data_IF_302185354499
#
_entry.id   IF_302185354499
#
_cell.length_a   1.000
_cell.length_b   1.000
_cell.length_c   1.000
_cell.angle_alpha   90.00
_cell.angle_beta   90.00
_cell.angle_gamma   90.00
#
_symmetry.space_group_name_H-M   'P 1'
#
loop_
_entity.id
_entity.type
_entity.pdbx_description
1 polymer ?
#
# COMPACT_ATOMS: atom_id res chain seq x y z
N UNK A 1 1.58 8.70 19.92
CA UNK A 1 2.34 8.53 19.03
C UNK A 1 3.16 6.60 19.28
N UNK A 2 3.58 6.16 20.36
CA UNK A 2 4.97 5.61 20.41
C UNK A 2 4.11 4.35 20.84
N UNK A 3 2.78 4.30 21.47
CA UNK A 3 2.14 2.98 22.06
C UNK A 3 1.80 2.53 20.49
N UNK A 4 1.17 3.61 19.85
CA UNK A 4 0.75 2.52 18.43
C UNK A 4 1.83 2.29 17.50
N UNK A 5 2.91 2.54 18.04
CA UNK A 5 4.45 1.98 17.21
C UNK A 5 4.31 0.01 17.92
N UNK A 6 4.52 0.74 19.23
CA UNK A 6 4.52 -0.54 20.06
C UNK A 6 3.63 -1.47 19.88
N UNK A 7 2.46 -1.25 19.69
CA UNK A 7 1.77 -2.37 19.23
C UNK A 7 1.54 -2.51 17.89
N UNK A 8 1.90 -2.17 16.93
CA UNK A 8 2.30 -1.98 15.49
C UNK A 8 3.56 -3.22 15.26
N UNK A 9 4.53 -2.91 16.10
CA UNK A 9 5.38 -3.89 16.29
C UNK A 9 5.53 -5.40 16.78
N UNK A 10 4.34 -5.44 18.07
CA UNK A 10 4.00 -6.15 18.74
C UNK A 10 3.61 -7.27 17.74
N UNK A 11 2.16 -6.37 16.99
CA UNK A 11 1.37 -7.78 15.95
C UNK A 11 2.41 -8.29 14.82
N UNK A 12 3.23 -7.08 14.40
CA UNK A 12 4.16 -7.19 12.48
C UNK A 12 4.37 -9.02 12.66
N UNK A 13 3.70 -9.56 12.06
CA UNK A 13 3.79 -10.92 11.76
C UNK A 13 3.93 -12.04 12.99
N UNK A 14 3.22 -11.43 13.39
CA UNK A 14 2.70 -12.40 14.84
C UNK A 14 1.55 -12.71 15.26
N UNK A 15 0.25 -13.64 14.56
CA UNK A 15 -1.01 -14.33 14.80
C UNK A 15 -1.21 -13.96 15.97
N UNK A 16 -0.71 -15.11 16.84
CA UNK A 16 -1.23 -14.84 18.37
C UNK A 16 -1.53 -13.51 18.67
N UNK A 17 -0.46 -12.56 18.70
CA UNK A 17 -0.36 -10.97 19.16
C UNK A 17 -1.89 -10.44 18.61
N UNK A 18 -1.75 -10.51 17.09
CA UNK A 18 -2.76 -9.95 16.04
C UNK A 18 -4.35 -10.34 16.38
N UNK A 19 -4.70 -11.67 16.92
CA UNK A 19 -5.31 -11.83 17.66
C UNK A 19 -5.98 -11.30 18.74
N UNK A 20 -5.06 -11.56 19.69
CA UNK A 20 -5.17 -10.81 21.28
C UNK A 20 -5.33 -9.38 21.08
N UNK A 21 -4.99 -8.84 20.14
CA UNK A 21 -5.13 -7.29 20.18
C UNK A 21 -6.42 -7.01 19.30
N UNK A 22 -6.71 -7.86 18.59
CA UNK A 22 -8.33 -7.78 17.77
C UNK A 22 -9.75 -8.10 18.56
N UNK A 23 -8.99 -8.89 19.54
CA UNK A 23 -9.74 -9.66 20.42
C UNK A 23 -10.28 -8.64 21.92
N UNK A 24 -9.76 -7.60 21.65
CA UNK A 24 -9.21 -6.62 22.55
C UNK A 24 -10.23 -5.18 22.23
N UNK A 25 -10.43 -5.05 21.09
CA UNK A 25 -11.14 -3.97 20.27
C UNK A 25 -9.77 -2.94 19.74
N UNK A 26 -8.48 -3.86 19.47
CA UNK A 26 -7.47 -2.63 18.86
C UNK A 26 -8.18 -2.22 18.07
N UNK A 27 -8.34 -2.81 16.97
CA UNK A 27 -8.81 -2.42 15.75
C UNK A 27 -9.81 -1.10 15.60
N UNK A 28 -10.98 -1.26 16.69
CA UNK A 28 -11.83 0.27 16.95
C UNK A 28 -11.34 0.94 17.15
N UNK A 29 -9.88 0.59 17.92
CA UNK A 29 -9.28 2.33 18.67
C UNK A 29 -8.54 2.72 17.81
N UNK A 30 -7.71 1.86 17.16
CA UNK A 30 -6.74 2.21 15.25
C UNK A 30 -7.62 3.39 14.51
N UNK A 31 -8.62 2.74 14.44
CA UNK A 31 -10.54 3.27 13.46
C UNK A 31 -10.47 4.65 13.76
N UNK A 32 -10.89 5.04 15.08
CA UNK A 32 -11.31 5.75 15.67
C UNK A 32 -9.93 6.71 15.74
N UNK A 33 -8.91 6.82 16.12
CA UNK A 33 -7.86 7.83 15.64
C UNK A 33 -7.69 8.01 14.19
N UNK A 34 -8.05 7.18 13.08
CA UNK A 34 -7.87 7.40 11.70
C UNK A 34 -9.09 8.38 11.29
N UNK A 35 -10.35 8.24 11.92
CA UNK A 35 -11.37 8.77 11.91
C UNK A 35 -11.08 10.70 12.43
N UNK A 36 -10.34 10.78 13.34
CA UNK A 36 -10.53 12.19 14.21
C UNK A 36 -9.55 12.97 13.33
N UNK A 37 -10.50 14.41 12.83
CA UNK A 37 -9.53 15.20 12.19
C UNK A 37 -8.45 16.00 13.01
N UNK A 38 -9.15 16.01 14.18
CA UNK A 38 -7.88 17.13 14.82
C UNK A 38 -6.92 16.18 15.33
N UNK A 39 -6.73 14.79 15.10
CA UNK A 39 -6.06 13.68 15.68
C UNK A 39 -4.34 14.45 14.77
N UNK A 40 -2.91 14.71 15.20
CA UNK A 40 -1.73 14.86 14.96
C UNK A 40 -1.26 14.02 14.18
N UNK A 41 -0.63 14.10 12.95
CA UNK A 41 -0.03 13.40 11.38
C UNK A 41 0.43 12.24 12.27
N UNK A 42 1.58 12.30 13.38
CA UNK A 42 2.67 11.43 13.68
C UNK A 42 1.31 10.24 13.83
N UNK A 43 0.75 11.09 15.08
CA UNK A 43 -0.03 9.74 15.56
C UNK A 43 -1.37 9.06 15.06
N UNK A 44 -1.69 9.29 13.55
CA UNK A 44 -2.54 8.67 12.49
C UNK A 44 -1.72 7.68 11.93
N UNK A 45 -0.04 8.62 11.59
CA UNK A 45 0.45 7.43 10.69
C UNK A 45 1.23 6.14 11.58
N UNK A 46 1.01 6.51 12.72
CA UNK A 46 1.53 4.88 13.96
C UNK A 46 0.33 4.11 13.99
N UNK A 47 -0.98 4.59 13.90
CA UNK A 47 -1.82 4.35 13.81
C UNK A 47 -1.85 3.23 12.49
N UNK A 48 -1.77 3.81 11.43
CA UNK A 48 -1.54 2.79 10.30
C UNK A 48 -0.81 2.17 10.27
N UNK A 49 0.24 2.27 10.64
CA UNK A 49 1.45 1.12 10.83
C UNK A 49 0.79 -0.41 11.84
N UNK A 50 0.66 0.48 13.12
CA UNK A 50 -0.20 -0.50 13.82
C UNK A 50 -1.61 -1.81 13.07
N UNK A 51 -2.30 -0.83 11.98
CA UNK A 51 -2.61 -1.20 11.26
C UNK A 51 -2.46 -2.56 10.57
N UNK A 52 -1.44 -2.11 9.79
CA UNK A 52 -0.90 -2.95 9.14
C UNK A 52 -0.46 -4.39 9.71
N UNK A 53 0.33 -4.03 10.79
CA UNK A 53 0.71 -5.14 11.68
C UNK A 53 -0.11 -6.28 11.71
N UNK A 54 -1.49 -5.90 11.63
CA UNK A 54 -2.69 -6.52 12.48
C UNK A 54 -2.82 -7.37 11.38
N UNK A 55 -2.83 -7.13 10.04
CA UNK A 55 -3.46 -7.31 8.61
C UNK A 55 -2.97 -9.41 8.30
N UNK A 56 -2.56 -9.97 9.01
CA UNK A 56 -2.15 -11.59 8.15
C UNK A 56 -3.11 -12.66 8.43
N UNK A 57 -4.32 -11.73 9.51
CA UNK A 57 -5.61 -12.74 9.64
C UNK A 57 -6.77 -12.36 8.78
N UNK A 58 -6.97 -11.83 7.60
CA UNK A 58 -8.40 -11.30 7.10
C UNK A 58 -8.17 -11.76 6.25
N UNK A 59 -8.77 -12.85 5.77
CA UNK A 59 -8.94 -13.30 4.32
C UNK A 59 -9.58 -12.56 3.20
N UNK A 60 -9.04 -11.20 2.48
CA UNK A 60 -9.23 -10.50 1.77
C UNK A 60 -7.62 -9.70 0.97
N UNK A 61 -6.83 -11.01 0.17
CA UNK A 61 -6.14 -10.22 -0.26
C UNK A 61 -5.85 -9.20 -1.29
N UNK A 62 -7.03 -8.23 -2.05
CA UNK A 62 -7.31 -7.32 -2.97
C UNK A 62 -6.99 -5.95 -1.61
N UNK A 63 -7.92 -6.29 -0.38
CA UNK A 63 -8.12 -5.10 0.42
C UNK A 63 -6.65 -4.92 1.48
N UNK A 64 -5.92 -6.13 1.42
CA UNK A 64 -4.77 -6.46 2.12
C UNK A 64 -3.59 -5.62 1.29
N UNK A 65 -4.06 -5.77 -0.29
CA UNK A 65 -3.14 -4.87 -1.00
C UNK A 65 -3.54 -3.52 -0.82
N UNK A 66 -4.41 -3.13 -0.99
CA UNK A 66 -4.58 -1.11 -0.93
C UNK A 66 -4.50 -0.78 0.90
N UNK A 67 -4.93 -1.51 1.89
CA UNK A 67 -4.19 -1.20 3.20
C UNK A 67 -2.71 -1.33 3.56
N UNK A 68 -2.03 -2.56 2.69
CA UNK A 68 -0.55 -2.47 2.37
C UNK A 68 0.11 -1.13 1.88
N UNK A 69 -0.32 -0.97 0.14
CA UNK A 69 -0.24 0.05 -0.48
C UNK A 69 -0.19 1.55 0.20
N UNK A 70 -1.60 1.40 1.06
CA UNK A 70 -1.52 2.89 1.94
C UNK A 70 -0.73 2.72 2.95
N UNK A 71 -0.57 1.61 4.06
CA UNK A 71 1.01 1.48 4.67
C UNK A 71 2.02 1.26 4.48
N UNK A 72 2.16 1.06 3.35
CA UNK A 72 3.45 1.30 2.88
C UNK A 72 4.02 2.22 2.14
N UNK A 73 2.99 3.33 1.67
CA UNK A 73 3.74 4.67 1.45
C UNK A 73 3.46 4.96 3.31
N UNK A 74 2.36 4.82 4.13
CA UNK A 74 2.95 5.25 5.24
C UNK A 74 4.45 4.53 5.95
N UNK A 75 4.94 3.50 5.26
CA UNK A 75 6.17 3.49 6.57
C UNK A 75 7.44 3.55 5.88
N UNK A 76 7.39 4.08 4.47
CA UNK A 76 8.19 4.53 3.75
C UNK A 76 8.02 6.31 3.75
N UNK A 77 7.37 7.03 4.27
CA UNK A 77 7.26 8.02 3.81
C UNK A 77 7.40 8.62 5.61
N UNK A 78 7.08 7.71 6.27
CA UNK A 78 7.33 8.08 7.78
C UNK A 78 8.13 8.17 8.71
N UNK A 79 9.31 7.36 8.00
CA UNK A 79 10.81 7.00 7.92
C UNK A 79 11.37 7.74 6.75
N UNK A 80 11.05 8.53 5.75
CA UNK A 80 11.88 9.28 5.14
C UNK A 80 11.43 10.63 4.26
N UNK A 81 9.91 10.32 3.84
CA UNK A 81 9.32 11.43 3.26
C UNK A 81 7.64 12.19 3.99
N UNK A 82 8.28 12.64 4.84
CA UNK A 82 7.07 14.01 5.11
C UNK A 82 5.96 14.05 4.51
N UNK A 83 6.48 15.02 3.63
CA UNK A 83 5.56 15.57 2.35
C UNK A 83 4.10 14.75 2.03
N UNK A 84 4.70 13.32 2.02
CA UNK A 84 3.88 12.38 1.28
C UNK A 84 2.33 11.98 2.17
N UNK A 85 2.61 12.34 3.52
CA UNK A 85 1.31 12.31 4.54
C UNK A 85 0.89 13.75 3.86
N UNK A 86 0.89 14.62 3.87
CA UNK A 86 0.31 15.93 3.70
C UNK A 86 -0.43 15.83 2.14
N UNK A 87 0.24 15.16 1.35
CA UNK A 87 -0.59 15.45 0.35
C UNK A 87 -1.29 13.99 0.23
N UNK A 88 -1.05 13.18 0.86
CA UNK A 88 -2.18 12.18 0.85
C UNK A 88 -3.77 12.59 1.80
N UNK A 89 -3.06 13.50 2.63
CA UNK A 89 -4.72 14.28 3.67
C UNK A 89 -5.19 14.87 2.61
N UNK A 90 -4.58 16.00 1.93
CA UNK A 90 -4.75 16.88 0.90
C UNK A 90 -5.93 16.41 -0.09
N UNK A 91 -5.19 15.25 -0.55
CA UNK A 91 -6.25 13.88 -1.70
C UNK A 91 -7.11 13.08 -0.95
N UNK A 92 -7.64 13.32 0.63
CA UNK A 92 -9.10 12.65 1.12
C UNK A 92 -8.30 10.96 1.50
N UNK A 93 -7.02 10.70 1.08
CA UNK A 93 -6.69 9.41 1.29
C UNK A 93 -7.11 8.42 2.67
N UNK A 94 -7.49 9.25 3.64
CA UNK A 94 -7.76 8.37 5.03
C UNK A 94 -9.09 8.59 4.93
N UNK A 95 -10.15 9.33 4.43
CA UNK A 95 -11.21 9.11 3.64
C UNK A 95 -11.70 8.10 2.83
N UNK A 96 -10.47 7.95 2.18
CA UNK A 96 -11.03 6.89 0.85
C UNK A 96 -10.37 5.35 1.63
N UNK A 97 -9.18 5.17 2.40
CA UNK A 97 -9.26 4.07 3.16
C UNK A 97 -10.23 3.66 4.03
N UNK A 98 -10.62 4.84 5.48
CA UNK A 98 -12.16 4.42 5.64
C UNK A 98 -12.98 4.01 4.76
N UNK A 99 -13.60 4.50 3.72
CA UNK A 99 -14.47 4.25 3.38
C UNK A 99 -14.19 2.75 2.51
N UNK A 100 -13.04 2.20 2.53
CA UNK A 100 -12.97 0.94 1.53
C UNK A 100 -12.74 -0.03 3.09
N UNK A 101 -12.11 0.63 4.08
CA UNK A 101 -12.80 -0.76 5.11
C UNK A 101 -13.91 -0.71 5.76
N UNK A 102 -15.04 0.13 5.25
CA UNK A 102 -16.33 0.36 5.53
C UNK A 102 -17.01 -0.59 4.59
N UNK A 103 -16.51 -0.63 3.90
CA UNK A 103 -17.19 -1.48 2.14
C UNK A 103 -16.82 -3.07 2.40
N UNK A 104 -16.51 -3.25 3.16
CA UNK A 104 -15.49 -4.86 3.51
C UNK A 104 -16.06 -6.37 2.98
N UNK A 105 -17.54 -5.78 2.52
CA UNK A 105 -18.11 -7.18 2.06
C UNK A 105 -18.07 -7.74 0.79
N UNK A 106 -17.18 -6.92 -0.28
CA UNK A 106 -17.68 -7.29 -1.71
C UNK A 106 -16.58 -6.78 -2.56
N UNK A 107 -15.24 -7.58 -2.80
CA UNK A 107 -14.25 -7.47 -3.29
C UNK A 107 -14.51 -6.32 -4.73
N UNK A 108 -15.50 -6.30 -5.88
CA UNK A 108 -15.49 -6.18 -6.55
C UNK A 108 -15.99 -4.47 -6.92
N UNK A 109 -16.76 -4.34 -5.43
CA UNK A 109 -16.99 -2.92 -5.34
C UNK A 109 -15.23 -2.13 -5.10
N UNK A 110 -14.33 -2.55 -4.41
CA UNK A 110 -13.15 -2.32 -4.44
C UNK A 110 -12.60 -1.85 -5.08
N UNK A 111 -12.31 -2.98 -6.74
CA UNK A 111 -11.66 -2.62 -7.68
C UNK A 111 -11.83 -1.81 -8.40
N UNK A 112 -13.58 -1.92 -8.56
CA UNK A 112 -14.17 -0.02 -9.39
C UNK A 112 -13.61 0.91 -8.82
N UNK A 113 -13.77 1.12 -7.61
CA UNK A 113 -13.36 2.21 -7.11
C UNK A 113 -11.41 2.73 -7.21
N UNK A 114 -10.54 1.64 -6.74
CA UNK A 114 -9.60 1.66 -7.80
C UNK A 114 -9.21 1.86 -8.69
N UNK A 115 -10.31 1.75 -9.69
CA UNK A 115 -10.02 1.85 -11.07
C UNK A 115 -10.28 3.61 -11.62
N UNK A 116 -11.47 4.04 -10.46
CA UNK A 116 -12.22 5.45 -11.07
C UNK A 116 -11.00 5.96 -9.56
N UNK A 117 -10.27 6.31 -9.03
CA UNK A 117 -9.56 7.58 -8.75
C UNK A 117 -7.49 7.30 -9.36
N UNK A 118 -7.62 6.71 -10.18
CA UNK A 118 -5.85 7.02 -11.45
C UNK A 118 -4.81 6.89 -10.24
N UNK A 119 -5.42 5.90 -9.34
CA UNK A 119 -4.18 5.38 -8.14
C UNK A 119 -2.76 4.76 -8.61
N UNK A 120 -3.23 3.72 -9.82
CA UNK A 120 -2.05 3.48 -10.77
C UNK A 120 -1.12 4.51 -10.85
N UNK A 121 -1.50 5.69 -11.73
CA UNK A 121 -0.88 7.20 -12.10
C UNK A 121 -0.27 7.26 -10.84
N UNK A 122 -0.46 7.60 -9.56
CA UNK A 122 -0.38 8.04 -8.53
C UNK A 122 1.35 6.98 -7.84
N UNK A 123 0.82 5.77 -8.06
CA UNK A 123 2.43 4.72 -7.69
C UNK A 123 3.19 5.02 -8.92
N UNK A 124 2.73 5.09 -9.99
CA UNK A 124 3.92 5.07 -10.86
C UNK A 124 4.85 6.58 -10.36
N UNK A 125 4.12 7.54 -10.34
CA UNK A 125 4.65 9.20 -10.37
C UNK A 125 5.68 8.86 -9.01
N UNK A 126 5.46 8.02 -8.21
CA UNK A 126 6.24 8.01 -6.84
C UNK A 126 7.25 6.99 -6.80
N UNK A 127 7.23 5.93 -7.54
CA UNK A 127 8.24 5.50 -8.08
C UNK A 127 9.22 6.39 -9.24
N UNK A 128 8.76 6.80 -10.13
CA UNK A 128 9.60 7.75 -10.87
C UNK A 128 10.18 8.75 -9.53
N UNK A 129 9.13 9.36 -8.94
CA UNK A 129 10.47 10.85 -8.05
C UNK A 129 11.03 10.14 -6.68
N UNK A 130 11.11 8.82 -6.64
CA UNK A 130 11.38 8.37 -5.23
C UNK A 130 11.83 6.91 -5.56
N UNK A 131 11.51 6.14 -6.80
CA UNK A 131 11.94 4.81 -5.99
C UNK A 131 13.26 4.28 -6.47
N UNK A 132 14.34 5.37 -7.12
CA UNK A 132 15.84 4.88 -6.92
C UNK A 132 16.40 5.43 -5.58
N UNK A 133 15.92 6.19 -4.87
CA UNK A 133 15.95 6.51 -3.30
C UNK A 133 15.73 5.28 -2.32
N UNK A 134 14.62 4.54 -2.60
CA UNK A 134 14.10 4.18 -1.02
C UNK A 134 13.64 2.62 -1.96
N UNK A 135 14.30 1.46 -1.45
CA UNK A 135 14.22 0.60 -1.61
C UNK A 135 12.61 -0.15 -1.04
N UNK A 136 12.21 -0.11 0.34
CA UNK A 136 11.38 -0.48 0.61
C UNK A 136 10.72 -0.02 0.19
N UNK A 137 10.05 2.05 -0.47
CA UNK A 137 9.34 2.25 -1.56
C UNK A 137 9.08 1.09 -2.48
N UNK A 138 10.08 1.10 -3.35
CA UNK A 138 10.34 0.19 -4.62
C UNK A 138 9.65 -0.70 -4.24
N UNK A 139 10.05 -2.12 -3.32
CA UNK A 139 9.27 -3.03 -3.24
C UNK A 139 8.05 -2.76 -3.13
N UNK A 140 7.87 -2.34 -2.65
CA UNK A 140 6.39 -2.24 -1.87
C UNK A 140 5.10 -1.57 -2.86
N UNK A 141 5.70 -0.28 -3.30
CA UNK A 141 4.77 -0.19 -4.60
C UNK A 141 4.40 -1.19 -5.92
N UNK A 142 6.13 -1.70 -6.22
CA UNK A 142 6.04 -2.94 -7.42
C UNK A 142 5.15 -4.16 -6.86
N UNK A 143 5.27 -4.76 -6.09
CA UNK A 143 4.19 -5.89 -5.30
C UNK A 143 2.95 -5.66 -5.53
N UNK A 144 2.46 -3.92 -5.54
CA UNK A 144 1.49 -3.92 -5.30
C UNK A 144 0.45 -3.27 -6.86
N UNK A 145 1.48 -3.25 -7.74
CA UNK A 145 1.29 -3.14 -8.93
C UNK A 145 0.93 -4.12 -9.17
N UNK A 146 2.01 -5.64 -9.06
CA UNK A 146 1.93 -6.73 -9.75
C UNK A 146 0.88 -7.56 -9.55
N UNK A 147 -0.06 -7.32 -8.17
CA UNK A 147 -1.14 -7.54 -7.58
C UNK A 147 -2.17 -7.44 -8.01
N UNK A 148 -2.39 -6.10 -8.33
CA UNK A 148 -2.96 -5.41 -9.28
C UNK A 148 -3.47 -6.00 -10.81
N UNK A 149 -2.10 -5.45 -11.48
CA UNK A 149 -2.15 -6.60 -12.58
C UNK A 149 -2.42 -8.20 -12.87
N UNK A 150 -2.37 -8.54 -11.94
CA UNK A 150 -2.61 -9.82 -11.33
C UNK A 150 -4.27 -10.44 -11.28
N UNK A 151 -4.81 -9.62 -10.38
CA UNK A 151 -6.35 -9.91 -10.34
C UNK A 151 -6.94 -9.17 -11.10
N UNK A 152 -6.87 -8.27 -11.79
CA UNK A 152 -7.33 -7.37 -12.76
C UNK A 152 -6.43 -6.76 -14.10
N UNK A 153 -5.97 -7.80 -14.88
CA UNK A 153 -4.89 -7.61 -15.85
C UNK A 153 -5.18 -6.51 -16.89
N UNK A 154 -6.62 -5.68 -16.86
CA UNK A 154 -7.19 -4.51 -17.86
C UNK A 154 -7.22 -3.25 -17.11
N UNK A 155 -6.23 -3.13 -15.45
CA UNK A 155 -6.22 -2.00 -14.50
C UNK A 155 -5.79 -1.11 -15.22
N UNK A 156 -4.33 -1.12 -15.46
CA UNK A 156 -3.14 0.43 -15.47
C UNK A 156 -3.98 0.51 -17.26
N UNK A 157 -3.94 1.59 -17.76
CA UNK A 157 -3.92 2.15 -19.22
C UNK A 157 -2.37 1.85 -20.02
N UNK A 158 -2.86 2.39 -21.13
CA UNK A 158 -1.59 2.14 -21.95
C UNK A 158 -0.24 3.03 -21.51
N UNK A 159 -0.80 4.39 -21.23
CA UNK A 159 0.24 5.53 -20.83
C UNK A 159 1.27 4.89 -19.58
N UNK A 160 0.08 4.47 -18.71
CA UNK A 160 0.72 3.91 -17.09
C UNK A 160 1.84 2.67 -17.64
N UNK A 161 1.04 1.89 -18.23
CA UNK A 161 2.07 0.80 -18.60
C UNK A 161 3.48 1.56 -19.14
N UNK A 162 3.30 2.01 -20.46
CA UNK A 162 4.10 2.87 -21.10
C UNK A 162 5.32 3.34 -20.25
N UNK A 163 4.30 4.15 -18.87
CA UNK A 163 5.86 4.82 -17.99
C UNK A 163 6.54 3.54 -17.05
N UNK A 164 5.48 2.58 -16.71
CA UNK A 164 6.32 1.44 -16.00
C UNK A 164 7.23 0.89 -16.38
N UNK A 165 7.35 0.70 -17.63
CA UNK A 165 8.21 0.35 -18.57
C UNK A 165 9.55 0.33 -18.75
N UNK A 166 9.45 2.16 -18.72
CA UNK A 166 10.76 3.07 -18.90
C UNK A 166 11.35 3.00 -17.49
N UNK A 167 10.93 2.90 -16.70
CA UNK A 167 10.81 3.05 -15.09
C UNK A 167 11.87 0.97 -14.53
N UNK A 168 11.00 0.38 -14.86
CA UNK A 168 11.65 -1.26 -14.93
C UNK A 168 12.94 -1.48 -14.24
N UNK A 169 13.16 -1.23 -15.90
CA UNK A 169 14.73 -1.61 -16.23
C UNK A 169 15.87 -0.92 -15.22
N UNK A 170 15.67 0.59 -14.81
CA UNK A 170 16.72 0.82 -13.93
C UNK A 170 16.38 0.61 -12.00
N UNK A 171 14.92 0.51 -11.72
CA UNK A 171 15.04 -0.39 -10.98
C UNK A 171 15.88 -1.23 -10.25
N UNK A 172 15.53 -2.15 -11.27
CA UNK A 172 15.54 -3.90 -12.02
C UNK A 172 17.24 -3.64 -11.16
N UNK A 173 17.94 -3.10 -12.26
CA UNK A 173 19.33 -2.75 -12.07
C UNK A 173 19.87 -2.53 -10.84
N UNK A 174 19.08 -2.12 -10.41
CA UNK A 174 19.24 -1.06 -8.76
C UNK A 174 18.73 -2.12 -7.38
N UNK A 175 17.61 -2.84 -7.64
CA UNK A 175 17.34 -3.70 -6.73
C UNK A 175 16.91 -4.88 -7.03
N UNK A 176 17.08 -5.63 -7.97
CA UNK A 176 17.29 -7.08 -8.25
C UNK A 176 17.33 -8.01 -7.30
N UNK A 177 17.78 -7.85 -5.79
CA UNK A 177 18.23 -8.93 -4.93
C UNK A 177 16.74 -8.19 -3.94
N UNK A 178 16.92 -6.84 -3.67
CA UNK A 178 16.16 -6.88 -2.40
C UNK A 178 14.58 -6.45 -2.72
N UNK A 179 13.61 -6.00 -3.81
CA UNK A 179 12.51 -5.93 -4.32
C UNK A 179 11.77 -6.99 -4.24
N UNK A 180 11.52 -7.12 -5.49
CA UNK A 180 10.82 -8.07 -5.93
C UNK A 180 12.07 -9.35 -6.12
N UNK A 181 10.88 -11.05 -5.56
CA UNK A 181 12.12 -11.80 -5.64
C UNK A 181 11.95 -12.39 -7.48
N UNK A 182 13.09 -13.24 -7.77
CA UNK A 182 13.32 -13.47 -9.31
C UNK A 182 12.39 -13.74 -9.85
N UNK A 183 10.86 -14.55 -9.55
CA UNK A 183 9.74 -14.90 -10.02
C UNK A 183 8.96 -13.70 -10.23
N UNK A 184 8.81 -12.79 -9.28
CA UNK A 184 8.13 -12.12 -9.15
C UNK A 184 8.64 -10.39 -10.58
N UNK A 185 9.80 -10.56 -10.62
CA UNK A 185 10.20 -9.81 -11.74
C UNK A 185 10.19 -10.21 -12.92
N UNK A 186 10.13 -11.52 -13.28
CA UNK A 186 9.43 -12.19 -14.73
C UNK A 186 8.41 -11.70 -14.68
N UNK A 187 7.34 -11.73 -13.86
CA UNK A 187 6.31 -12.08 -13.66
C UNK A 187 5.59 -10.72 -14.32
N UNK A 188 6.20 -9.44 -13.88
CA UNK A 188 5.63 -8.51 -14.07
C UNK A 188 5.76 -8.01 -15.29
N UNK A 189 7.25 -8.43 -15.65
CA UNK A 189 7.76 -7.96 -17.06
C UNK A 189 6.98 -8.77 -18.07
N UNK A 190 7.03 -9.67 -17.72
CA UNK A 190 5.78 -10.30 -18.42
C UNK A 190 4.25 -10.36 -18.96
N UNK A 191 3.77 -9.87 -17.88
CA UNK A 191 2.41 -8.92 -17.71
C UNK A 191 2.65 -8.11 -18.64
N UNK A 192 3.84 -6.80 -18.50
CA UNK A 192 3.73 -5.68 -19.11
C UNK A 192 4.08 -5.87 -20.61
N UNK A 193 4.51 -6.63 -20.76
CA UNK A 193 5.13 -7.02 -22.50
C UNK A 193 4.10 -7.40 -23.26
N UNK A 194 2.78 -8.44 -22.41
CA UNK A 194 1.86 -9.09 -22.88
C UNK A 194 0.80 -7.75 -23.25
N UNK A 195 0.90 -7.04 -22.68
CA UNK A 195 -0.02 -5.71 -23.05
C UNK A 195 0.52 -5.15 -24.06
N UNK A 196 -0.43 -5.43 -25.46
CA UNK A 196 0.28 -4.49 -26.90
C UNK A 196 -0.19 -3.02 -26.70
N UNK A 197 0.77 -2.18 -27.34
CA UNK A 197 0.33 -0.55 -27.39
C UNK A 197 -0.56 -0.72 -28.38
#
# INVERSE_FOLDING_TARGET
>A
AQALWVCGTAVQNNPKAQKAFSEKGGLTLILNILKDENEDMEVKSKALYALSGESRVLRLQLYMLYINFCVLMFSGAIKHYPPGLAQLEKDGGYDMLLKLLETSNDPNTVSMRIKEKGLAKKMINILDKYGEQDEDLTDKVLRTLLAELQHSPQSLTEDEISELRKLLPVLKTKYEKCALSPIEWEELEKRIQQRKL
#
